data_IF_102966535680
#
_entry.id   IF_102966535680
#
_cell.length_a   1.000
_cell.length_b   1.000
_cell.length_c   1.000
_cell.angle_alpha   90.00
_cell.angle_beta   90.00
_cell.angle_gamma   90.00
#
_symmetry.space_group_name_H-M   'P 1'
#
loop_
_entity.id
_entity.type
_entity.pdbx_description
1 polymer ?
#
# COMPACT_ATOMS: atom_id res chain seq x y z
N UNK A 1 -22.69 7.76 3.33
CA UNK A 1 -21.64 7.05 3.95
C UNK A 1 -22.35 5.96 3.29
N UNK A 2 -20.98 5.20 3.07
CA UNK A 2 -20.93 3.95 2.32
C UNK A 2 -20.42 2.64 3.39
N UNK A 3 -20.98 1.79 3.72
CA UNK A 3 -20.25 0.65 5.00
C UNK A 3 -19.87 -0.22 4.39
N UNK A 4 -18.87 -0.89 4.48
CA UNK A 4 -18.64 -2.43 3.85
C UNK A 4 -17.91 -2.97 5.16
N UNK A 5 -18.21 -4.26 5.81
CA UNK A 5 -17.42 -4.68 7.01
C UNK A 5 -17.68 -3.54 8.15
N UNK A 6 -15.85 -3.53 8.24
CA UNK A 6 -15.91 -2.68 9.54
C UNK A 6 -15.46 -1.23 9.14
N UNK A 7 -15.43 -1.48 7.27
CA UNK A 7 -14.81 0.32 7.00
C UNK A 7 -15.96 1.16 6.52
N UNK A 8 -16.16 2.51 7.20
CA UNK A 8 -16.45 3.85 6.66
C UNK A 8 -15.86 4.22 5.45
N UNK A 9 -16.81 4.90 4.75
CA UNK A 9 -15.96 5.15 3.31
C UNK A 9 -17.18 6.53 3.12
N UNK A 10 -16.54 7.79 3.29
CA UNK A 10 -17.62 8.91 2.65
C UNK A 10 -17.62 8.85 0.96
N UNK A 11 -18.62 8.84 0.55
CA UNK A 11 -19.34 9.53 -1.36
C UNK A 11 -19.94 11.07 -1.04
N UNK A 12 -19.16 11.67 -1.57
CA UNK A 12 -20.69 13.19 -1.60
C UNK A 12 -19.65 13.51 -2.81
N UNK A 13 -21.30 14.37 -3.60
CA UNK A 13 -21.02 14.76 -4.51
C UNK A 13 -21.79 16.36 -5.07
N UNK A 14 -21.57 17.44 -5.01
CA UNK A 14 -22.26 18.57 -5.66
C UNK A 14 -21.70 18.43 -7.05
N UNK A 15 -23.74 18.72 -7.51
CA UNK A 15 -23.74 19.09 -8.91
C UNK A 15 -24.09 17.58 -9.62
N UNK A 16 -24.54 17.72 -11.00
CA UNK A 16 -25.00 16.26 -10.99
C UNK A 16 -24.74 16.13 -13.17
N UNK A 17 -23.85 17.07 -13.34
CA UNK A 17 -23.14 16.75 -14.50
C UNK A 17 -21.79 16.66 -14.85
N UNK A 18 -21.27 16.26 -15.60
CA UNK A 18 -19.91 16.19 -15.89
C UNK A 18 -19.44 17.49 -16.65
N UNK A 19 -17.79 17.52 -16.60
CA UNK A 19 -16.86 16.43 -16.31
C UNK A 19 -17.09 16.70 -14.70
N UNK A 20 -16.71 15.19 -13.90
CA UNK A 20 -16.64 15.20 -12.54
C UNK A 20 -15.16 14.89 -12.17
N UNK A 21 -15.02 16.24 -10.87
CA UNK A 21 -13.41 15.97 -10.71
C UNK A 21 -13.73 15.20 -9.23
N UNK A 22 -13.00 14.52 -8.98
CA UNK A 22 -13.08 13.65 -7.33
C UNK A 22 -11.73 14.07 -6.48
N UNK A 23 -11.79 14.51 -5.50
CA UNK A 23 -10.70 14.43 -4.39
C UNK A 23 -10.99 13.50 -3.99
N UNK A 24 -10.04 12.39 -3.66
CA UNK A 24 -9.83 11.16 -2.92
C UNK A 24 -8.60 11.04 -2.04
N UNK A 25 -9.01 10.72 -0.58
CA UNK A 25 -7.75 10.39 0.45
C UNK A 25 -8.32 9.55 1.44
N UNK A 26 -7.63 9.29 2.67
CA UNK A 26 -7.83 8.42 3.59
C UNK A 26 -7.95 9.08 4.87
N UNK A 27 -8.96 8.45 6.09
CA UNK A 27 -8.49 8.69 7.53
C UNK A 27 -7.76 7.82 8.33
N UNK A 28 -7.87 6.53 8.43
CA UNK A 28 -6.67 5.82 8.71
C UNK A 28 -5.53 6.29 8.70
N UNK A 29 -4.76 5.35 9.69
CA UNK A 29 -3.37 6.02 9.48
C UNK A 29 -2.04 4.64 10.34
N UNK A 30 -0.91 4.54 9.76
CA UNK A 30 -0.03 3.34 10.17
C UNK A 30 0.37 3.65 11.65
N UNK A 31 0.75 2.81 12.33
CA UNK A 31 0.71 2.14 13.41
C UNK A 31 2.12 3.96 13.41
N UNK A 32 1.98 3.92 14.84
CA UNK A 32 3.05 5.28 15.63
C UNK A 32 4.34 4.46 15.73
N UNK A 33 4.11 3.29 16.13
CA UNK A 33 5.92 2.24 16.48
C UNK A 33 5.59 3.21 17.81
N UNK A 34 7.16 2.93 18.35
CA UNK A 34 7.34 3.28 19.83
C UNK A 34 7.09 5.14 20.31
N UNK A 35 6.12 5.35 20.96
CA UNK A 35 6.02 6.33 21.21
C UNK A 35 7.50 7.33 21.66
N UNK A 36 8.50 6.67 22.11
CA UNK A 36 9.05 7.41 22.84
C UNK A 36 10.45 7.78 21.41
N UNK A 37 9.89 7.70 20.28
CA UNK A 37 10.85 7.87 19.33
C UNK A 37 10.34 9.45 18.74
N UNK A 38 9.36 9.78 19.19
CA UNK A 38 8.38 10.99 18.88
C UNK A 38 8.80 12.66 19.27
N UNK A 39 9.09 13.30 18.72
CA UNK A 39 9.04 14.43 19.57
C UNK A 39 7.97 14.86 20.24
N UNK A 40 7.05 14.77 19.77
CA UNK A 40 5.76 15.27 20.09
C UNK A 40 4.63 13.90 20.07
N UNK A 41 3.94 14.43 21.15
CA UNK A 41 2.76 12.90 21.28
C UNK A 41 2.43 12.69 19.80
N UNK A 42 2.25 11.98 19.23
CA UNK A 42 1.34 11.54 17.89
C UNK A 42 0.30 11.91 17.63
N UNK A 43 -0.68 11.98 18.70
CA UNK A 43 -2.00 11.78 18.37
C UNK A 43 -2.48 12.95 19.47
N UNK A 44 -1.23 13.70 19.68
CA UNK A 44 -2.01 15.04 20.52
C UNK A 44 -1.08 16.10 19.54
N UNK A 45 -2.14 16.55 18.45
CA UNK A 45 -1.76 17.39 16.99
C UNK A 45 -0.95 19.00 17.77
N UNK A 46 0.59 19.36 17.37
CA UNK A 46 0.73 20.46 18.41
C UNK A 46 1.76 21.31 16.58
N UNK A 47 1.92 22.69 16.69
CA UNK A 47 2.16 23.64 16.00
C UNK A 47 3.47 24.36 16.23
N UNK A 48 4.66 23.52 16.06
CA UNK A 48 6.23 24.08 16.09
C UNK A 48 6.42 24.94 14.78
N UNK A 49 7.03 25.95 15.13
CA UNK A 49 7.84 26.61 13.89
C UNK A 49 7.09 26.99 12.61
N UNK A 50 5.59 26.68 12.73
CA UNK A 50 5.18 26.69 11.56
C UNK A 50 4.49 25.55 10.81
N UNK A 51 4.86 24.82 11.33
CA UNK A 51 4.70 23.45 11.59
C UNK A 51 4.05 22.11 12.45
N UNK A 52 3.03 21.53 11.70
CA UNK A 52 1.82 21.01 12.29
C UNK A 52 2.47 19.15 12.43
N UNK A 53 2.91 18.92 13.51
CA UNK A 53 3.07 16.96 14.03
C UNK A 53 2.19 16.78 13.95
N UNK A 54 2.15 15.59 14.18
CA UNK A 54 1.05 14.43 14.51
C UNK A 54 1.17 13.41 13.30
N UNK A 55 0.71 11.98 13.83
CA UNK A 55 0.44 11.05 12.56
C UNK A 55 -1.06 11.33 12.00
N UNK A 56 -0.38 11.40 10.71
CA UNK A 56 -1.77 11.73 9.81
C UNK A 56 -2.18 13.51 9.42
N UNK A 57 -1.10 14.19 10.02
CA UNK A 57 -0.84 15.29 9.64
C UNK A 57 -0.20 15.47 7.67
N UNK A 58 1.11 14.78 7.60
CA UNK A 58 1.00 15.16 6.33
C UNK A 58 0.72 13.98 5.48
N UNK A 59 0.22 12.64 5.88
CA UNK A 59 -0.54 11.30 5.28
C UNK A 59 -1.85 11.16 6.17
N UNK A 60 -2.50 11.54 5.83
CA UNK A 60 -2.62 12.57 4.31
C UNK A 60 -4.09 13.53 5.33
N UNK A 61 -4.81 13.69 6.26
CA UNK A 61 -5.39 14.71 6.59
C UNK A 61 -4.95 15.76 6.53
N UNK A 62 -3.92 16.40 6.02
CA UNK A 62 -3.46 17.88 5.85
C UNK A 62 -3.87 18.10 4.25
N UNK A 63 -3.96 16.80 3.35
CA UNK A 63 -4.44 17.15 2.14
C UNK A 63 -5.91 16.93 1.94
N UNK A 64 -6.59 16.70 3.04
CA UNK A 64 -8.40 16.36 2.60
C UNK A 64 -8.69 17.57 3.51
N UNK A 65 -7.84 18.30 4.46
CA UNK A 65 -8.13 19.27 4.60
C UNK A 65 -7.98 20.85 3.81
N UNK A 66 -6.85 20.64 2.91
CA UNK A 66 -6.59 21.72 2.00
C UNK A 66 -7.88 21.40 0.68
N UNK A 67 -8.31 20.64 0.40
CA UNK A 67 -9.30 20.03 -0.45
C UNK A 67 -10.74 20.57 -0.16
N UNK A 68 -10.78 20.15 1.43
CA UNK A 68 -12.32 21.53 1.97
C UNK A 68 -12.30 22.61 1.66
N UNK A 69 -11.24 23.50 2.19
CA UNK A 69 -11.04 24.69 2.13
C UNK A 69 -10.99 25.18 1.06
N UNK A 70 -10.59 24.94 -0.07
CA UNK A 70 -10.10 25.01 -1.70
C UNK A 70 -11.98 24.83 -2.28
N UNK A 71 -12.67 23.45 -1.87
CA UNK A 71 -13.98 23.60 -2.50
C UNK A 71 -14.68 24.64 -2.04
N UNK A 72 -14.62 24.88 -0.37
CA UNK A 72 -15.48 25.89 -0.19
C UNK A 72 -15.21 27.22 -0.70
N UNK A 73 -13.85 28.20 -1.19
CA UNK A 73 -13.96 29.11 -1.65
C UNK A 73 -13.94 28.95 -2.94
N UNK A 74 -13.97 27.84 -3.69
CA UNK A 74 -14.69 27.66 -4.95
C UNK A 74 -15.83 27.71 -5.05
N UNK A 75 -16.58 27.18 -4.33
CA UNK A 75 -18.02 27.24 -4.58
C UNK A 75 -18.86 28.64 -4.02
N UNK A 76 -18.05 29.13 -3.24
CA UNK A 76 -18.57 30.59 -2.81
C UNK A 76 -18.21 31.87 -3.97
N UNK A 77 -17.44 31.66 -4.69
CA UNK A 77 -17.01 32.04 -5.86
C UNK A 77 -17.71 31.95 -7.49
N UNK A 78 -18.07 30.76 -7.07
CA UNK A 78 -18.58 29.85 -8.52
C UNK A 78 -20.02 29.21 -7.82
N UNK A 79 -20.94 29.68 -7.14
CA UNK A 79 -21.74 28.80 -6.74
C UNK A 79 -22.83 28.46 -7.78
N UNK A 80 -23.10 28.39 -9.23
CA UNK A 80 -23.27 27.90 -10.13
C UNK A 80 -22.47 27.24 -11.32
N UNK A 81 -21.54 26.57 -11.02
CA UNK A 81 -20.20 26.22 -11.69
C UNK A 81 -20.48 25.07 -12.48
N UNK A 82 -20.06 24.60 -13.76
CA UNK A 82 -20.75 23.53 -13.95
C UNK A 82 -19.61 22.20 -14.18
N UNK A 83 -20.11 21.30 -13.87
CA UNK A 83 -19.64 19.99 -13.75
C UNK A 83 -20.39 19.43 -12.05
N UNK A 84 -19.27 18.36 -11.49
CA UNK A 84 -19.13 17.94 -10.30
C UNK A 84 -18.16 18.26 -9.94
N UNK A 85 -17.94 18.44 -8.40
CA UNK A 85 -16.92 18.24 -7.45
C UNK A 85 -17.46 16.83 -6.62
N UNK A 86 -16.82 16.11 -6.30
CA UNK A 86 -16.88 14.72 -5.54
C UNK A 86 -15.66 14.62 -4.13
N UNK A 87 -16.23 14.14 -3.15
CA UNK A 87 -15.35 13.45 -2.58
C UNK A 87 -15.35 11.88 -2.80
N UNK A 88 -14.30 11.20 -2.06
CA UNK A 88 -14.44 9.35 -2.22
C UNK A 88 -12.92 9.66 -1.03
N UNK A 89 -13.13 9.35 0.32
CA UNK A 89 -12.60 9.39 1.30
C UNK A 89 -13.03 8.19 2.12
N UNK A 90 -11.89 7.20 2.62
CA UNK A 90 -11.62 5.86 2.94
C UNK A 90 -11.52 5.95 4.22
N UNK A 91 -11.41 4.81 5.18
CA UNK A 91 -11.08 4.32 6.53
C UNK A 91 -10.10 2.77 6.26
N UNK A 92 -9.60 2.73 5.19
CA UNK A 92 -9.21 1.23 4.72
C UNK A 92 -8.27 1.70 3.77
N UNK A 93 -7.32 2.49 3.55
CA UNK A 93 -6.34 3.18 2.95
C UNK A 93 -4.64 2.04 3.25
N UNK A 94 -4.86 2.07 4.60
CA UNK A 94 -3.20 1.70 5.02
C UNK A 94 -3.48 0.49 6.11
N UNK A 95 -4.15 0.14 5.61
CA UNK A 95 -5.03 -1.60 6.45
C UNK A 95 -4.45 -2.29 4.86
N UNK A 96 -5.82 -3.48 5.12
CA UNK A 96 -6.15 -4.24 4.09
C UNK A 96 -6.43 -3.99 2.62
N UNK A 97 -6.45 -2.97 2.93
CA UNK A 97 -7.24 -2.07 1.74
C UNK A 97 -8.17 -2.52 0.59
N UNK A 98 -8.90 -3.23 1.60
CA UNK A 98 -9.96 -4.29 0.51
C UNK A 98 -11.71 -3.50 0.58
N UNK A 99 -11.75 -2.91 1.98
CA UNK A 99 -13.40 -2.44 2.09
C UNK A 99 -13.28 -1.10 1.83
N UNK A 100 -12.36 -0.51 1.36
CA UNK A 100 -11.69 0.89 1.38
C UNK A 100 -12.32 1.40 -0.57
N UNK A 101 -11.55 2.59 -0.88
CA UNK A 101 -11.90 2.50 -2.06
C UNK A 101 -11.97 1.75 -3.15
N UNK A 102 -11.55 0.59 -3.22
CA UNK A 102 -12.08 -0.37 -4.34
C UNK A 102 -13.28 -0.54 -4.26
N UNK A 103 -13.88 -0.96 -2.79
CA UNK A 103 -15.67 -1.12 -3.02
C UNK A 103 -16.42 0.13 -3.29
N UNK A 104 -16.33 1.04 -2.76
CA UNK A 104 -16.56 2.56 -3.60
C UNK A 104 -16.88 2.62 -5.09
N UNK A 105 -15.74 2.32 -5.89
CA UNK A 105 -15.62 2.28 -6.91
C UNK A 105 -16.20 1.22 -7.64
N UNK A 106 -16.47 0.11 -7.71
CA UNK A 106 -17.12 -1.35 -7.60
C UNK A 106 -18.45 -0.30 -7.58
N UNK A 107 -18.83 -0.01 -6.48
CA UNK A 107 -20.15 0.27 -6.30
C UNK A 107 -20.78 1.80 -7.16
N UNK A 108 -19.83 2.26 -6.98
CA UNK A 108 -20.03 4.00 -8.23
C UNK A 108 -19.75 3.22 -9.96
N UNK A 109 -19.46 2.33 -10.19
CA UNK A 109 -19.55 1.14 -11.94
C UNK A 109 -20.67 0.84 -11.91
N UNK A 110 -21.32 0.13 -10.69
CA UNK A 110 -22.73 -0.45 -10.87
C UNK A 110 -23.55 0.51 -11.03
N UNK A 111 -23.27 2.18 -10.49
CA UNK A 111 -24.55 2.82 -10.85
C UNK A 111 -24.49 3.58 -11.67
N UNK A 112 -23.29 3.25 -12.61
CA UNK A 112 -22.80 4.00 -13.63
C UNK A 112 -22.57 5.40 -13.37
N UNK A 113 -22.12 5.84 -12.40
CA UNK A 113 -21.25 6.76 -11.58
C UNK A 113 -19.90 6.95 -12.13
N UNK A 114 -19.67 7.49 -13.13
CA UNK A 114 -18.01 7.47 -13.75
C UNK A 114 -17.32 8.96 -13.10
N UNK A 115 -16.05 8.55 -12.71
CA UNK A 115 -15.81 9.80 -12.00
C UNK A 115 -14.38 10.03 -13.53
N UNK A 116 -14.31 11.56 -13.69
CA UNK A 116 -13.81 11.73 -14.56
C UNK A 116 -11.72 12.17 -14.48
N UNK A 117 -11.89 12.77 -13.62
CA UNK A 117 -10.62 13.02 -13.06
C UNK A 117 -10.58 13.10 -11.71
N UNK A 118 -9.22 12.28 -10.81
CA UNK A 118 -9.53 12.47 -9.60
C UNK A 118 -7.95 13.06 -9.21
N UNK A 119 -8.25 13.53 -7.96
CA UNK A 119 -6.36 13.89 -7.29
C UNK A 119 -6.52 13.42 -6.26
N UNK A 120 -5.31 12.69 -6.31
CA UNK A 120 -5.35 11.79 -4.66
C UNK A 120 -4.37 12.40 -3.99
N UNK A 121 -4.90 13.00 -2.65
CA UNK A 121 -3.83 13.74 -1.74
C UNK A 121 -2.54 13.37 -1.03
N UNK A 122 -2.22 12.50 -1.67
CA UNK A 122 -0.84 11.80 -0.89
C UNK A 122 0.37 12.53 -1.20
N UNK A 123 0.91 12.17 0.22
CA UNK A 123 2.00 13.18 0.21
C UNK A 123 2.97 12.55 -0.96
N UNK A 124 3.32 13.67 -1.87
CA UNK A 124 4.79 13.76 -2.98
C UNK A 124 5.90 14.88 -3.25
N UNK A 125 5.64 15.50 -2.72
CA UNK A 125 6.24 17.03 -3.03
C UNK A 125 7.54 16.66 -2.08
N UNK A 126 8.56 16.80 -2.83
CA UNK A 126 10.19 16.99 -2.14
C UNK A 126 10.91 18.05 -1.24
N UNK A 127 10.68 18.88 -1.79
CA UNK A 127 11.67 20.58 -1.62
C UNK A 127 10.47 21.55 -1.09
N UNK A 128 9.36 21.86 -2.17
CA UNK A 128 8.45 22.82 -2.01
C UNK A 128 7.28 22.05 -2.46
N UNK A 129 5.77 22.69 -1.12
CA UNK A 129 4.93 21.62 -1.59
C UNK A 129 4.41 22.09 -3.20
N UNK A 130 4.19 21.26 -3.10
CA UNK A 130 3.25 21.24 -5.22
C UNK A 130 4.26 20.90 -6.07
N UNK A 131 5.25 20.62 -5.96
CA UNK A 131 6.52 20.62 -6.45
C UNK A 131 6.48 19.65 -7.33
N UNK A 132 5.99 18.60 -6.54
CA UNK A 132 6.03 17.03 -7.95
C UNK A 132 4.43 16.56 -7.60
N UNK A 133 4.25 16.28 -8.64
CA UNK A 133 2.93 15.35 -9.13
C UNK A 133 3.22 13.69 -9.97
N UNK A 134 2.76 13.05 -8.89
CA UNK A 134 2.90 11.78 -9.70
C UNK A 134 1.86 10.79 -10.19
N UNK A 135 2.03 11.11 -11.94
CA UNK A 135 0.77 10.80 -12.66
C UNK A 135 0.64 9.29 -12.90
N UNK A 136 1.64 8.70 -12.26
CA UNK A 136 1.70 6.77 -12.18
C UNK A 136 2.58 6.28 -11.04
N UNK A 137 2.06 4.93 -10.52
CA UNK A 137 2.63 4.20 -9.80
C UNK A 137 3.09 3.07 -10.03
N UNK A 138 4.26 2.83 -9.93
CA UNK A 138 4.58 0.91 -9.74
C UNK A 138 3.50 -0.02 -8.81
N UNK A 139 3.38 -1.15 -9.79
CA UNK A 139 3.01 -2.39 -9.04
C UNK A 139 3.52 -2.96 -7.91
N UNK A 140 2.40 -3.12 -6.58
CA UNK A 140 2.94 -3.84 -5.71
C UNK A 140 2.29 -5.51 -5.25
N UNK A 141 3.33 -6.78 -5.18
CA UNK A 141 3.01 -7.66 -4.71
C UNK A 141 3.37 -8.08 -3.47
N UNK A 142 3.02 -8.47 -2.83
CA UNK A 142 3.26 -8.80 -1.19
C UNK A 142 2.79 -10.57 -1.55
N UNK A 143 3.91 -11.22 -1.12
CA UNK A 143 3.81 -12.83 -0.91
C UNK A 143 4.10 -13.35 0.30
N UNK A 144 3.45 -14.39 0.48
CA UNK A 144 3.79 -15.27 1.76
C UNK A 144 4.36 -16.60 1.04
N UNK A 145 5.77 -17.02 1.51
CA UNK A 145 6.03 -18.64 0.99
C UNK A 145 5.89 -19.14 2.40
N UNK A 146 5.40 -20.19 2.82
CA UNK A 146 5.59 -21.39 3.97
C UNK A 146 6.25 -22.41 3.25
N UNK A 147 7.29 -23.16 3.58
CA UNK A 147 7.97 -24.50 3.29
C UNK A 147 7.38 -25.34 4.85
N UNK A 148 7.36 -26.31 4.15
CA UNK A 148 7.28 -27.79 4.81
C UNK A 148 8.06 -29.19 4.87
N UNK A 149 8.97 -28.86 6.11
CA UNK A 149 9.82 -29.63 6.39
C UNK A 149 9.21 -30.81 7.28
N UNK A 150 10.36 -31.21 8.05
CA UNK A 150 10.25 -32.24 9.29
C UNK A 150 10.82 -32.20 10.22
N UNK A 151 10.05 -31.62 11.70
CA UNK A 151 11.47 -31.28 12.47
C UNK A 151 12.06 -32.53 13.39
N UNK A 152 13.57 -32.47 13.63
CA UNK A 152 14.35 -33.35 14.00
C UNK A 152 15.73 -32.74 15.04
N UNK A 153 15.97 -33.60 15.45
CA UNK A 153 17.52 -33.23 16.23
C UNK A 153 18.46 -33.25 15.34
N UNK A 154 19.47 -32.21 14.93
CA UNK A 154 20.76 -31.80 13.95
C UNK A 154 21.60 -33.25 14.17
N UNK A 155 21.88 -33.99 15.10
CA UNK A 155 22.49 -35.13 15.18
C UNK A 155 21.38 -35.92 14.23
N UNK A 156 20.64 -36.15 13.88
CA UNK A 156 19.81 -37.43 13.33
C UNK A 156 19.17 -36.61 11.94
N UNK A 157 20.22 -35.96 10.63
CA UNK A 157 19.47 -35.41 9.71
C UNK A 157 18.77 -36.17 9.07
N UNK A 158 18.88 -37.54 8.91
CA UNK A 158 18.29 -38.75 8.76
C UNK A 158 16.56 -38.79 8.46
N UNK A 159 16.48 -38.21 10.00
CA UNK A 159 15.18 -38.24 10.60
C UNK A 159 14.44 -37.08 10.32
N UNK A 160 15.03 -36.15 9.71
CA UNK A 160 14.28 -34.92 9.52
C UNK A 160 14.26 -34.43 8.17
N UNK A 161 13.84 -32.99 7.54
CA UNK A 161 13.69 -32.39 6.64
C UNK A 161 14.05 -31.31 6.99
N UNK A 162 15.50 -29.96 6.57
CA UNK A 162 14.66 -29.21 7.14
C UNK A 162 14.50 -27.98 5.89
N UNK A 163 13.37 -27.28 6.17
CA UNK A 163 13.06 -26.19 5.20
C UNK A 163 13.74 -25.31 4.92
N UNK A 164 14.74 -24.95 6.01
CA UNK A 164 15.63 -23.91 5.42
C UNK A 164 16.56 -23.93 4.52
N UNK A 165 17.09 -25.63 4.54
CA UNK A 165 17.90 -25.81 3.34
C UNK A 165 17.11 -25.87 2.21
N UNK A 166 16.04 -26.44 1.85
CA UNK A 166 15.58 -26.64 1.27
C UNK A 166 14.54 -25.60 0.14
N UNK A 167 14.65 -24.70 1.10
CA UNK A 167 14.39 -23.53 0.35
C UNK A 167 15.91 -21.96 -0.16
N UNK A 168 16.59 -22.27 0.25
CA UNK A 168 17.76 -21.73 0.28
C UNK A 168 18.43 -21.35 -1.38
N UNK A 169 18.47 -22.27 -2.08
CA UNK A 169 18.58 -22.31 -3.72
C UNK A 169 18.04 -21.75 -4.14
N UNK A 170 16.25 -21.70 -4.15
CA UNK A 170 15.37 -21.04 -4.69
C UNK A 170 15.61 -19.77 -4.58
N UNK A 171 15.66 -19.11 -3.20
CA UNK A 171 16.13 -17.76 -2.57
C UNK A 171 17.00 -16.89 -3.03
N UNK A 172 18.43 -17.98 -3.59
CA UNK A 172 19.21 -17.26 -3.86
C UNK A 172 19.19 -17.19 -5.80
N UNK A 173 18.48 -18.06 -6.18
CA UNK A 173 17.73 -17.74 -7.87
C UNK A 173 16.83 -16.37 -7.87
N UNK A 174 16.14 -16.36 -6.84
CA UNK A 174 14.75 -15.29 -6.93
C UNK A 174 15.94 -13.80 -6.99
N UNK A 175 16.78 -13.84 -5.65
CA UNK A 175 17.79 -12.65 -5.46
C UNK A 175 18.35 -12.11 -6.56
N UNK A 176 19.20 -12.96 -7.49
CA UNK A 176 19.70 -12.86 -8.62
C UNK A 176 18.70 -13.10 -10.00
N UNK A 177 17.02 -12.36 -9.81
CA UNK A 177 16.78 -12.89 -11.49
C UNK A 177 16.64 -11.45 -11.78
N UNK A 178 16.74 -11.22 -12.91
CA UNK A 178 16.20 -9.59 -13.82
C UNK A 178 14.90 -9.94 -13.90
N UNK A 179 14.07 -9.25 -12.79
CA UNK A 179 12.79 -9.11 -13.37
C UNK A 179 12.33 -8.49 -14.98
N UNK A 180 12.61 -8.03 -14.75
CA UNK A 180 12.34 -6.62 -16.37
C UNK A 180 14.11 -6.02 -16.00
N UNK A 181 14.37 -4.83 -17.23
CA UNK A 181 15.05 -3.61 -17.09
C UNK A 181 14.45 -2.30 -16.76
N UNK A 182 12.66 -2.00 -16.42
CA UNK A 182 11.95 -1.05 -16.38
C UNK A 182 11.44 -0.36 -18.00
N UNK A 183 11.61 1.02 -17.94
CA UNK A 183 11.09 1.65 -18.60
C UNK A 183 11.32 3.24 -18.70
N UNK A 184 11.56 4.17 -19.85
CA UNK A 184 11.40 5.55 -19.62
C UNK A 184 10.53 6.42 -18.73
N UNK A 185 9.66 5.75 -17.45
CA UNK A 185 8.51 6.08 -16.84
C UNK A 185 9.09 5.54 -15.28
N UNK A 186 9.51 4.19 -15.33
CA UNK A 186 9.65 3.00 -14.18
C UNK A 186 10.83 2.97 -14.13
N UNK A 187 11.94 2.60 -13.26
CA UNK A 187 13.16 1.58 -12.71
C UNK A 187 12.54 0.36 -13.24
N UNK A 188 13.29 -0.62 -13.39
CA UNK A 188 13.02 -2.08 -13.49
C UNK A 188 12.30 -2.52 -11.98
N UNK A 189 11.71 -3.73 -11.90
CA UNK A 189 11.17 -4.53 -10.89
C UNK A 189 12.25 -4.84 -10.09
N UNK A 190 11.79 -4.68 -8.85
CA UNK A 190 12.71 -4.75 -7.54
C UNK A 190 11.73 -5.97 -6.41
N UNK A 191 12.65 -7.00 -6.45
CA UNK A 191 12.22 -8.37 -5.55
C UNK A 191 13.00 -8.22 -3.76
N UNK A 192 12.27 -7.71 -3.17
CA UNK A 192 13.09 -7.91 -1.22
C UNK A 192 12.35 -8.74 -0.74
N UNK A 193 12.91 -9.28 0.12
CA UNK A 193 12.87 -10.78 1.37
C UNK A 193 12.66 -9.45 2.71
N UNK A 194 11.42 -9.85 2.79
CA UNK A 194 11.23 -8.41 4.11
C UNK A 194 11.22 -9.00 5.22
N UNK A 195 10.77 -10.90 5.45
CA UNK A 195 11.24 -11.59 6.79
C UNK A 195 11.53 -12.93 6.57
N UNK A 196 12.11 -13.59 7.24
CA UNK A 196 12.20 -15.01 7.41
C UNK A 196 12.12 -15.17 8.33
N UNK A 197 11.14 -16.27 9.14
CA UNK A 197 11.23 -17.11 10.23
C UNK A 197 11.16 -18.16 9.85
N UNK A 198 11.96 -18.98 10.80
CA UNK A 198 12.05 -20.36 11.19
C UNK A 198 12.37 -20.85 12.73
N UNK A 199 12.55 -22.23 13.06
CA UNK A 199 13.08 -22.59 14.37
C UNK A 199 12.37 -22.08 15.51
N UNK A 200 12.77 -22.72 16.65
CA UNK A 200 12.18 -22.69 18.18
C UNK A 200 13.12 -22.30 18.84
N UNK A 201 14.49 -21.31 18.24
CA UNK A 201 15.39 -20.74 19.14
C UNK A 201 16.09 -21.64 19.50
N UNK A 202 15.99 -23.30 19.58
CA UNK A 202 17.00 -23.89 19.82
C UNK A 202 17.97 -24.85 19.07
N UNK A 203 19.31 -24.24 19.22
CA UNK A 203 20.76 -24.38 18.59
C UNK A 203 20.62 -26.05 17.55
N UNK A 204 19.89 -26.75 18.58
CA UNK A 204 19.89 -28.68 18.55
C UNK A 204 18.83 -29.08 17.54
N UNK A 205 17.96 -28.36 17.07
CA UNK A 205 16.21 -28.45 16.67
C UNK A 205 16.81 -28.08 14.99
N UNK A 206 16.35 -28.93 13.86
CA UNK A 206 16.20 -28.74 12.78
C UNK A 206 14.48 -28.31 12.79
N UNK A 207 13.99 -27.10 11.97
CA UNK A 207 12.74 -26.50 12.54
C UNK A 207 11.53 -27.53 11.52
N UNK A 208 10.82 -27.56 11.62
CA UNK A 208 9.60 -27.68 10.73
C UNK A 208 8.89 -27.24 9.92
N UNK A 209 9.19 -26.23 9.66
CA UNK A 209 8.89 -25.30 8.72
C UNK A 209 9.46 -23.82 8.60
N UNK A 210 10.04 -22.99 7.51
CA UNK A 210 10.09 -21.83 7.20
C UNK A 210 9.22 -21.01 6.38
N UNK A 211 8.92 -19.66 7.31
CA UNK A 211 8.14 -19.00 6.47
C UNK A 211 8.89 -17.41 5.81
N UNK A 212 8.75 -17.55 4.72
CA UNK A 212 9.36 -16.14 4.33
C UNK A 212 8.15 -15.61 3.36
N UNK A 213 8.68 -13.78 3.73
CA UNK A 213 7.38 -12.85 3.53
C UNK A 213 8.45 -11.81 2.48
N UNK A 214 7.88 -11.86 1.47
CA UNK A 214 8.74 -10.76 0.35
C UNK A 214 7.71 -9.96 -0.78
N UNK A 215 8.51 -9.19 -0.99
CA UNK A 215 7.31 -8.32 -2.07
C UNK A 215 8.40 -7.80 -2.94
N UNK A 216 7.71 -7.53 -4.11
CA UNK A 216 7.58 -7.47 -5.72
C UNK A 216 7.25 -5.53 -5.87
N UNK A 217 8.06 -4.77 -5.98
CA UNK A 217 7.37 -3.55 -6.75
C UNK A 217 8.32 -3.41 -8.46
N UNK A 218 6.64 -3.50 -8.86
CA UNK A 218 7.01 -4.24 -10.45
C UNK A 218 6.78 -2.92 -11.18
N UNK A 219 7.44 -2.53 -12.16
CA UNK A 219 7.00 -1.78 -13.72
C UNK A 219 5.72 -2.31 -14.23
N UNK A 220 5.55 -1.56 -15.05
CA UNK A 220 4.45 -1.31 -16.37
C UNK A 220 4.56 -2.76 -16.89
N UNK A 221 6.12 -2.92 -17.13
CA UNK A 221 6.62 -4.42 -18.30
C UNK A 221 5.91 -5.68 -17.50
N UNK A 222 5.77 -5.68 -16.24
CA UNK A 222 5.30 -7.12 -15.67
C UNK A 222 3.73 -6.76 -15.26
N UNK A 223 3.01 -8.00 -14.97
CA UNK A 223 1.87 -8.25 -14.05
C UNK A 223 2.03 -9.04 -13.04
N UNK A 224 1.42 -8.85 -11.84
CA UNK A 224 1.11 -9.52 -11.22
C UNK A 224 1.20 -10.91 -11.26
N UNK A 225 0.34 -11.12 -12.37
CA UNK A 225 -0.11 -13.36 -12.82
C UNK A 225 1.31 -13.40 -13.36
N UNK A 226 2.48 -12.43 -14.11
CA UNK A 226 3.28 -12.81 -14.76
C UNK A 226 4.48 -13.20 -13.54
N UNK A 227 4.44 -12.40 -12.81
CA UNK A 227 5.20 -12.47 -11.24
C UNK A 227 5.39 -13.94 -10.78
N UNK A 228 3.69 -13.85 -10.22
CA UNK A 228 3.19 -15.02 -9.57
C UNK A 228 3.78 -16.57 -10.21
N UNK A 229 3.55 -16.58 -11.91
CA UNK A 229 3.65 -17.75 -12.70
C UNK A 229 5.68 -17.88 -12.29
N UNK A 230 6.58 -16.94 -12.90
CA UNK A 230 8.03 -16.79 -12.89
C UNK A 230 8.20 -17.14 -11.06
N UNK A 231 7.45 -16.72 -9.83
CA UNK A 231 7.67 -17.25 -8.75
C UNK A 231 7.40 -18.66 -8.65
N UNK A 232 6.46 -19.19 -8.68
CA UNK A 232 5.87 -20.67 -8.99
C UNK A 232 7.11 -20.84 -9.57
N UNK A 233 7.16 -21.07 -11.09
CA UNK A 233 8.35 -21.95 -11.31
C UNK A 233 9.53 -21.77 -11.02
N UNK A 234 10.15 -21.08 -10.45
CA UNK A 234 11.51 -21.23 -9.40
C UNK A 234 11.03 -21.92 -8.01
N UNK A 235 9.82 -22.17 -7.30
CA UNK A 235 9.58 -22.69 -6.49
C UNK A 235 9.93 -24.40 -6.50
N UNK A 236 9.22 -24.40 -8.17
CA UNK A 236 8.88 -25.61 -8.52
C UNK A 236 9.99 -26.63 -8.67
N UNK A 237 11.41 -26.21 -9.14
CA UNK A 237 12.74 -27.02 -8.55
C UNK A 237 13.04 -27.52 -7.45
#
# INVERSE_FOLDING_TARGET
EMRFDDTDNLWSRRGTENPMICFAGHTDVVPTGPEGNWTYPPFEPQIHDGLLYGRGAADMKGSIAAFMIATENFVKEHPNHKGSIAYLITSDEEGPAKNGTVKVIETLEARNEKIDMCIVGEPSSTTDTGDTIKNGRRGSLGCVLTVKGIQGHVAYPQLARNPIHDVAPALAEMTNETWDNGNDFFPATSFQISNINSGTGATNVIPGDCVVTFNFRFSTELTAVILKERTEAIFAK
#
